data_IF_515977374905
#
_entry.id   IF_515977374905
#
_cell.length_a   1.000
_cell.length_b   1.000
_cell.length_c   1.000
_cell.angle_alpha   90.00
_cell.angle_beta   90.00
_cell.angle_gamma   90.00
#
_symmetry.space_group_name_H-M   'P 1'
#
loop_
_entity.id
_entity.type
_entity.pdbx_description
1 polymer ?
#
# COMPACT_ATOMS: atom_id res chain seq x y z
N UNK A 1 -17.69 -12.14 0.89
CA UNK A 1 -17.42 -12.18 0.32
C UNK A 1 -15.99 -11.01 -0.88
N UNK A 2 -14.91 -11.63 -0.51
CA UNK A 2 -13.50 -10.58 -0.41
C UNK A 2 -13.56 -9.67 -1.49
N UNK A 3 -13.65 -8.40 -1.56
CA UNK A 3 -12.97 -7.13 -2.08
C UNK A 3 -11.39 -7.49 -2.72
N UNK A 4 -11.47 -7.47 -4.06
CA UNK A 4 -10.26 -7.87 -4.26
C UNK A 4 -9.27 -6.26 -4.94
N UNK A 5 -8.50 -5.86 -3.88
CA UNK A 5 -7.50 -5.19 -4.16
C UNK A 5 -6.48 -5.75 -4.72
N UNK A 6 -5.86 -4.89 -6.06
CA UNK A 6 -4.68 -5.60 -6.66
C UNK A 6 -3.62 -6.21 -5.72
N UNK A 7 -3.87 -6.03 -5.00
CA UNK A 7 -2.49 -6.22 -3.85
C UNK A 7 -2.89 -7.25 -2.92
N UNK A 8 -4.14 -7.82 -3.36
CA UNK A 8 -4.72 -9.35 -2.38
C UNK A 8 -5.23 -10.03 -3.35
N UNK A 9 -5.51 -11.20 -2.87
CA UNK A 9 -6.14 -12.25 -4.17
C UNK A 9 -4.74 -13.09 -5.08
N UNK A 10 -5.15 -13.83 -6.06
CA UNK A 10 -3.96 -14.68 -6.36
C UNK A 10 -3.96 -13.63 -7.72
N UNK A 11 -4.10 -12.29 -7.97
CA UNK A 11 -3.62 -11.23 -8.93
C UNK A 11 -2.24 -10.57 -8.22
N UNK A 12 -2.28 -10.89 -7.54
CA UNK A 12 -1.26 -10.08 -6.60
C UNK A 12 0.23 -10.23 -7.12
N UNK A 13 0.74 -11.40 -7.42
CA UNK A 13 1.89 -12.30 -7.84
C UNK A 13 2.13 -11.83 -9.48
N UNK A 14 1.31 -10.73 -10.10
CA UNK A 14 1.42 -10.60 -11.46
C UNK A 14 2.39 -9.25 -11.57
N UNK A 15 3.53 -9.83 -12.23
CA UNK A 15 4.82 -8.88 -12.50
C UNK A 15 4.39 -7.70 -12.83
N UNK A 16 5.00 -6.63 -13.06
CA UNK A 16 4.11 -4.78 -13.11
C UNK A 16 4.00 -5.09 -14.20
N UNK A 17 4.59 -5.91 -15.66
CA UNK A 17 4.42 -5.89 -17.17
C UNK A 17 3.22 -6.26 -17.75
N UNK A 18 2.72 -7.61 -16.54
CA UNK A 18 1.54 -8.46 -16.78
C UNK A 18 0.23 -6.93 -16.31
N UNK A 19 0.24 -6.06 -16.10
CA UNK A 19 -0.66 -5.05 -15.41
C UNK A 19 -1.33 -4.22 -16.60
N UNK A 20 -1.95 -3.60 -16.69
CA UNK A 20 -2.71 -2.40 -17.76
C UNK A 20 -3.81 -2.08 -17.12
N UNK A 21 -3.40 -0.36 -17.10
CA UNK A 21 -4.81 0.35 -16.72
C UNK A 21 -5.30 0.93 -17.86
N UNK A 22 -6.53 0.64 -17.86
CA UNK A 22 -7.92 0.75 -19.12
C UNK A 22 -8.61 1.89 -18.05
N UNK A 23 -8.91 2.77 -19.37
CA UNK A 23 -9.84 4.05 -18.87
C UNK A 23 -10.30 4.26 -19.85
N UNK A 24 -11.87 4.66 -19.37
CA UNK A 24 -12.78 5.61 -20.41
C UNK A 24 -13.22 6.54 -19.76
N UNK A 25 -13.49 7.47 -20.77
CA UNK A 25 -14.32 8.76 -20.61
C UNK A 25 -15.45 8.21 -20.22
N UNK A 26 -16.24 9.15 -19.24
CA UNK A 26 -17.68 8.88 -19.49
C UNK A 26 -18.37 9.81 -19.90
N UNK A 27 -19.57 9.86 -20.44
CA UNK A 27 -20.42 11.12 -20.93
C UNK A 27 -20.86 12.44 -19.95
N UNK A 28 -20.48 12.19 -18.88
CA UNK A 28 -20.50 12.82 -17.78
C UNK A 28 -19.55 13.52 -17.03
N UNK A 29 -18.36 13.28 -18.04
CA UNK A 29 -17.19 14.20 -17.43
C UNK A 29 -16.32 13.38 -16.44
N UNK A 30 -16.88 12.32 -16.10
CA UNK A 30 -15.93 11.23 -15.19
C UNK A 30 -15.45 10.34 -16.01
N UNK A 31 -14.28 9.38 -15.45
CA UNK A 31 -13.41 8.47 -15.58
C UNK A 31 -13.45 7.21 -15.14
N UNK A 32 -13.79 5.90 -15.88
CA UNK A 32 -13.90 4.75 -15.36
C UNK A 32 -12.93 4.14 -15.39
N UNK A 33 -12.50 3.19 -14.46
CA UNK A 33 -11.06 2.91 -14.34
C UNK A 33 -11.26 1.34 -14.13
N UNK A 34 -10.34 0.49 -14.84
CA UNK A 34 -10.19 -1.02 -15.14
C UNK A 34 -8.41 -1.53 -14.90
N UNK A 35 -8.49 -2.56 -14.32
CA UNK A 35 -7.07 -3.28 -14.29
C UNK A 35 -7.60 -4.18 -15.45
N UNK A 36 -6.49 -4.77 -16.10
CA UNK A 36 -6.24 -6.03 -16.88
C UNK A 36 -5.34 -6.57 -16.30
N UNK A 37 -5.18 -7.48 -15.78
CA UNK A 37 -4.36 -8.58 -14.81
C UNK A 37 -3.98 -9.92 -15.89
N UNK A 38 -2.73 -10.19 -16.79
CA UNK A 38 -2.20 -11.40 -17.15
C UNK A 38 -1.65 -12.21 -15.97
N UNK A 39 -2.28 -13.03 -15.30
CA UNK A 39 -2.30 -13.98 -14.45
C UNK A 39 -1.69 -14.87 -14.39
N UNK A 40 0.11 -15.63 -14.33
CA UNK A 40 0.90 -16.46 -14.46
C UNK A 40 1.08 -17.11 -13.39
N UNK A 41 0.61 -18.30 -12.75
CA UNK A 41 0.87 -19.06 -11.58
C UNK A 41 2.86 -19.40 -11.09
N UNK A 42 3.70 -19.15 -12.11
CA UNK A 42 4.76 -19.39 -12.44
C UNK A 42 5.24 -18.33 -11.65
N UNK A 43 4.88 -16.95 -11.89
CA UNK A 43 5.53 -16.18 -11.14
C UNK A 43 4.86 -15.89 -9.62
N UNK A 44 3.83 -17.14 -9.15
CA UNK A 44 4.08 -16.72 -7.84
C UNK A 44 4.42 -17.87 -6.94
N UNK A 45 5.68 -18.46 -7.70
CA UNK A 45 6.38 -19.54 -7.25
C UNK A 45 5.77 -20.87 -6.74
N UNK A 46 4.77 -21.70 -7.18
CA UNK A 46 3.96 -22.38 -6.97
C UNK A 46 2.95 -21.99 -5.67
N UNK A 47 3.13 -20.89 -5.10
CA UNK A 47 1.76 -20.83 -3.61
C UNK A 47 0.34 -20.40 -4.50
N UNK A 48 0.41 -20.28 -5.94
CA UNK A 48 -0.99 -20.37 -6.48
C UNK A 48 -1.08 -21.34 -7.46
N UNK A 49 -2.23 -22.10 -7.25
CA UNK A 49 -2.53 -23.15 -8.66
C UNK A 49 -2.72 -22.91 -9.57
N UNK A 50 -2.20 -23.73 -11.02
CA UNK A 50 -2.50 -22.88 -12.40
C UNK A 50 -3.98 -23.01 -12.58
N UNK A 51 -5.09 -23.05 -12.03
CA UNK A 51 -6.57 -22.70 -11.86
C UNK A 51 -6.65 -21.27 -12.37
N UNK A 52 -5.80 -20.32 -11.93
CA UNK A 52 -5.73 -19.18 -11.45
C UNK A 52 -5.14 -18.30 -12.97
N UNK A 53 -4.59 -19.39 -13.72
CA UNK A 53 -3.71 -18.74 -15.03
C UNK A 53 -4.53 -17.91 -15.95
N UNK A 54 -4.76 -16.95 -16.52
CA UNK A 54 -5.52 -16.58 -17.35
C UNK A 54 -5.48 -14.98 -17.55
N UNK A 55 -5.92 -14.48 -18.12
CA UNK A 55 -6.81 -12.90 -18.21
C UNK A 55 -7.91 -12.66 -16.83
N UNK A 56 -7.54 -11.54 -15.96
CA UNK A 56 -8.60 -10.71 -15.03
C UNK A 56 -8.51 -9.70 -15.52
N UNK A 57 -10.23 -8.82 -15.39
CA UNK A 57 -10.57 -7.61 -15.62
C UNK A 57 -11.25 -7.31 -14.14
N UNK A 58 -10.72 -6.14 -13.67
CA UNK A 58 -11.01 -5.66 -12.08
C UNK A 58 -11.64 -4.76 -12.46
N UNK A 59 -12.69 -3.98 -12.08
CA UNK A 59 -13.21 -3.00 -12.22
C UNK A 59 -12.99 -2.24 -11.07
N UNK A 60 -11.80 -1.06 -10.66
CA UNK A 60 -11.22 -0.61 -9.66
C UNK A 60 -12.33 0.46 -9.09
N UNK A 61 -13.36 1.29 -10.00
CA UNK A 61 -14.01 1.85 -9.16
C UNK A 61 -15.27 1.18 -8.51
N UNK A 62 -15.30 -0.17 -8.55
CA UNK A 62 -16.14 -0.91 -7.34
C UNK A 62 -15.49 -1.92 -7.46
N UNK A 63 -14.49 -2.00 -7.18
CA UNK A 63 -13.73 -2.77 -5.92
C UNK A 63 -14.19 -4.40 -6.63
N UNK A 64 -14.41 -4.71 -7.86
CA UNK A 64 -15.38 -5.61 -8.38
C UNK A 64 -14.73 -6.64 -9.31
N UNK A 65 -14.80 -8.03 -9.59
CA UNK A 65 -13.83 -8.53 -10.42
C UNK A 65 -15.01 -9.24 -11.39
N UNK A 66 -14.69 -8.39 -12.54
CA UNK A 66 -15.83 -8.51 -14.07
C UNK A 66 -15.29 -9.64 -14.35
N UNK A 67 -14.44 -10.25 -14.48
CA UNK A 67 -14.11 -11.92 -15.07
C UNK A 67 -12.41 -12.23 -14.70
N UNK A 68 -12.36 -13.74 -15.07
CA UNK A 68 -11.06 -13.89 -14.08
C UNK A 68 -11.19 -15.56 -15.30
N UNK A 69 -10.11 -15.92 -15.24
CA UNK A 69 -9.62 -17.46 -15.73
C UNK A 69 -9.73 -16.88 -17.16
N UNK A 70 -9.69 -15.89 -18.33
CA UNK A 70 -9.77 -15.94 -18.99
C UNK A 70 -8.88 -16.29 -19.77
N UNK A 71 -8.60 -17.84 -20.81
CA UNK A 71 -7.78 -17.82 -21.76
C UNK A 71 -7.46 -19.24 -21.57
N UNK A 72 -6.66 -19.66 -22.83
CA UNK A 72 -6.08 -21.09 -22.42
C UNK A 72 -5.28 -21.61 -21.63
N UNK A 73 -5.19 -22.27 -20.33
CA UNK A 73 -4.38 -21.95 -19.18
C UNK A 73 -2.98 -22.90 -19.95
N UNK A 74 -2.01 -21.80 -19.16
CA UNK A 74 -0.85 -22.02 -19.58
C UNK A 74 -0.34 -21.00 -20.74
N UNK A 75 -1.01 -20.64 -21.65
CA UNK A 75 -1.32 -19.91 -23.09
C UNK A 75 -0.85 -18.65 -22.72
N UNK A 76 0.22 -18.46 -21.99
CA UNK A 76 0.87 -17.02 -21.90
C UNK A 76 0.80 -15.67 -22.80
N UNK A 77 1.03 -16.50 -24.03
CA UNK A 77 1.00 -15.48 -25.20
C UNK A 77 -0.31 -15.19 -25.39
N UNK A 78 -1.41 -16.02 -25.51
CA UNK A 78 -2.71 -16.02 -25.83
C UNK A 78 -3.39 -14.88 -24.35
N UNK A 79 -2.95 -15.40 -23.47
CA UNK A 79 -3.74 -14.16 -22.05
C UNK A 79 -2.77 -13.34 -22.68
N UNK A 80 -2.09 -12.63 -22.83
CA UNK A 80 -0.98 -11.27 -23.53
C UNK A 80 -1.90 -10.87 -24.78
N UNK A 81 -2.45 -10.99 -26.05
CA UNK A 81 -3.21 -11.11 -27.01
C UNK A 81 -4.91 -10.70 -26.32
N UNK A 82 -4.83 -11.39 -25.70
CA UNK A 82 -6.72 -11.29 -24.68
C UNK A 82 -6.53 -9.61 -24.48
N UNK A 83 -4.90 -10.03 -23.38
CA UNK A 83 -5.07 -8.46 -22.64
C UNK A 83 -5.54 -7.08 -23.03
N UNK A 84 -3.85 -7.08 -24.56
CA UNK A 84 -3.67 -6.22 -25.37
C UNK A 84 -4.69 -5.77 -26.26
N UNK A 85 -5.71 -6.87 -26.20
CA UNK A 85 -7.04 -6.36 -27.48
C UNK A 85 -8.00 -5.91 -26.45
N UNK A 86 -8.41 -5.97 -24.84
CA UNK A 86 -9.07 -5.40 -23.99
C UNK A 86 -8.46 -4.05 -24.04
N UNK A 87 -7.09 -3.94 -24.04
CA UNK A 87 -6.23 -2.38 -23.48
C UNK A 87 -6.90 -1.58 -24.77
N UNK A 88 -6.96 -2.14 -26.06
CA UNK A 88 -6.97 -1.25 -27.05
C UNK A 88 -8.96 -0.77 -27.82
N UNK A 89 -9.19 -1.48 -27.08
CA UNK A 89 -10.69 -1.53 -27.28
C UNK A 89 -11.20 -0.51 -26.74
N UNK A 90 -12.18 0.44 -27.70
CA UNK A 90 -13.40 0.90 -26.95
C UNK A 90 -14.18 0.78 -26.51
N UNK A 91 -15.04 1.59 -25.68
CA UNK A 91 -16.44 0.89 -24.63
C UNK A 91 -17.48 -0.39 -25.16
N UNK A 92 -17.61 0.04 -26.38
CA UNK A 92 -18.75 -1.10 -26.84
C UNK A 92 -17.77 -2.58 -27.22
N UNK A 93 -17.06 -2.54 -27.46
CA UNK A 93 -16.05 -3.48 -27.83
C UNK A 93 -15.31 -4.29 -26.73
N UNK A 94 -14.92 -3.25 -25.70
CA UNK A 94 -14.59 -3.83 -24.04
C UNK A 94 -15.89 -4.30 -23.34
N UNK A 95 -16.39 -4.11 -23.62
CA UNK A 95 -17.88 -4.51 -22.48
C UNK A 95 -18.46 -5.73 -23.27
N UNK A 96 -18.40 -6.06 -24.27
CA UNK A 96 -18.91 -6.83 -25.34
C UNK A 96 -17.80 -8.07 -25.04
N UNK A 97 -16.21 -7.38 -25.44
CA UNK A 97 -15.16 -8.95 -24.80
C UNK A 97 -15.34 -9.05 -23.19
N UNK A 98 -15.41 -8.43 -22.45
CA UNK A 98 -15.57 -9.21 -21.54
C UNK A 98 -17.12 -10.15 -20.89
N UNK A 99 -18.26 -9.77 -21.51
CA UNK A 99 -19.67 -10.62 -21.72
C UNK A 99 -19.21 -11.61 -21.99
N UNK A 100 -18.47 -11.51 -23.50
CA UNK A 100 -18.23 -12.49 -23.65
C UNK A 100 -17.16 -14.04 -22.82
N UNK A 101 -16.77 -13.49 -22.01
CA UNK A 101 -15.47 -13.97 -21.31
C UNK A 101 -16.54 -14.93 -20.31
N UNK A 102 -15.14 -16.67 -20.19
CA UNK A 102 -15.97 -17.23 -19.02
C UNK A 102 -15.73 -16.37 -17.34
N UNK A 103 -17.19 -16.38 -16.71
CA UNK A 103 -16.91 -16.30 -15.80
C UNK A 103 -17.14 -14.86 -15.24
N UNK A 104 -18.30 -13.98 -16.42
CA UNK A 104 -18.56 -12.89 -16.51
C UNK A 104 -19.04 -12.22 -15.45
N UNK A 105 -19.17 -10.99 -14.80
CA UNK A 105 -20.06 -10.43 -13.48
C UNK A 105 -20.50 -9.46 -13.58
N UNK A 106 -21.17 -9.04 -13.95
CA UNK A 106 -22.11 -7.88 -13.83
C UNK A 106 -22.67 -7.30 -12.68
N UNK A 107 -22.21 -7.43 -11.44
CA UNK A 107 -22.35 -6.76 -10.38
C UNK A 107 -22.98 -5.17 -10.32
N UNK A 108 -24.29 -5.37 -11.28
CA UNK A 108 -25.13 -3.91 -11.43
C UNK A 108 -25.26 -3.37 -12.04
N UNK A 109 -25.63 -4.17 -14.03
CA UNK A 109 -26.25 -4.19 -14.65
C UNK A 109 -25.65 -2.97 -16.00
N UNK A 110 -24.60 -2.29 -15.21
CA UNK A 110 -23.31 -0.97 -16.02
C UNK A 110 -22.73 -1.09 -16.83
N UNK A 111 -22.00 -2.49 -16.99
CA UNK A 111 -21.20 -2.93 -17.99
C UNK A 111 -22.47 -3.03 -19.03
N UNK A 112 -23.65 -3.12 -19.74
CA UNK A 112 -24.67 -3.17 -20.44
C UNK A 112 -24.52 -2.01 -20.92
N UNK A 113 -24.70 -0.93 -20.29
CA UNK A 113 -24.73 0.46 -20.77
C UNK A 113 -24.06 1.16 -22.29
N UNK A 114 -24.81 1.69 -22.92
CA UNK A 114 -23.85 2.59 -23.96
C UNK A 114 -22.68 2.92 -23.91
N UNK A 115 -22.48 3.84 -23.17
CA UNK A 115 -21.47 4.36 -22.54
C UNK A 115 -20.69 3.74 -21.29
N UNK A 116 -19.86 4.20 -20.81
CA UNK A 116 -19.19 4.14 -19.90
C UNK A 116 -19.84 4.64 -18.84
N UNK A 117 -20.41 4.46 -17.89
CA UNK A 117 -21.01 5.34 -16.69
C UNK A 117 -19.96 5.85 -16.04
N UNK A 118 -19.78 6.55 -14.96
CA UNK A 118 -18.70 7.02 -14.31
C UNK A 118 -19.63 6.89 -13.34
N UNK A 119 -19.57 6.39 -12.08
CA UNK A 119 -19.92 5.05 -10.99
C UNK A 119 -20.68 6.12 -10.26
N UNK A 120 -20.53 7.74 -10.17
CA UNK A 120 -21.79 8.69 -9.92
C UNK A 120 -20.86 10.12 -10.00
N UNK A 121 -21.66 10.89 -11.48
CA UNK A 121 -21.26 12.26 -11.46
C UNK A 121 -21.93 13.35 -10.51
N UNK A 122 -21.00 14.05 -10.00
CA UNK A 122 -21.44 15.05 -9.18
C UNK A 122 -21.93 16.20 -10.01
N UNK A 123 -22.96 16.86 -9.84
CA UNK A 123 -23.06 18.53 -10.02
C UNK A 123 -22.01 19.62 -9.96
N UNK A 124 -22.30 20.11 -10.72
CA UNK A 124 -21.21 21.29 -10.76
C UNK A 124 -21.17 21.47 -9.46
N UNK A 125 -22.81 22.11 -8.61
CA UNK A 125 -23.01 22.38 -7.71
C UNK A 125 -22.50 21.74 -6.14
N UNK A 126 -21.90 20.51 -6.19
CA UNK A 126 -21.71 19.26 -5.34
C UNK A 126 -20.41 18.87 -5.71
N UNK A 127 -19.72 19.02 -7.20
CA UNK A 127 -18.42 18.98 -6.95
C UNK A 127 -17.44 20.33 -6.76
N UNK A 128 -17.54 20.87 -5.76
CA UNK A 128 -16.64 22.04 -5.04
C UNK A 128 -15.26 21.02 -5.00
N UNK A 129 -14.79 22.76 -4.71
CA UNK A 129 -12.99 22.57 -4.46
C UNK A 129 -12.86 22.12 -3.08
N UNK A 130 -11.99 20.78 -3.02
CA UNK A 130 -11.83 20.35 -1.61
C UNK A 130 -10.49 20.93 -1.25
N UNK A 131 -9.51 20.89 -2.16
CA UNK A 131 -8.25 21.87 -1.68
C UNK A 131 -8.03 22.57 -2.97
N UNK A 132 -7.62 24.14 -2.69
CA UNK A 132 -7.08 24.88 -3.24
C UNK A 132 -5.74 24.84 -4.04
N UNK A 133 -4.82 24.00 -3.27
CA UNK A 133 -3.64 23.86 -3.36
C UNK A 133 -2.98 22.42 -3.81
N UNK A 134 -2.35 22.64 -4.95
CA UNK A 134 -1.83 21.52 -5.66
C UNK A 134 -0.67 20.72 -5.03
N UNK A 135 0.28 21.61 -3.87
CA UNK A 135 1.41 20.80 -3.31
C UNK A 135 1.32 22.15 -2.35
N UNK A 136 2.49 21.26 -0.97
CA UNK A 136 2.15 21.85 0.33
C UNK A 136 3.82 21.29 1.18
N UNK A 137 4.61 21.85 1.09
CA UNK A 137 5.90 21.51 1.54
C UNK A 137 6.32 20.09 0.43
N UNK A 138 6.68 18.75 0.96
CA UNK A 138 7.21 17.89 0.30
C UNK A 138 5.97 17.32 -0.41
N UNK A 139 4.71 17.54 -0.07
CA UNK A 139 3.71 16.85 0.00
C UNK A 139 2.88 17.49 -1.60
N UNK A 140 1.84 16.06 -2.28
CA UNK A 140 1.32 17.07 -4.02
C UNK A 140 -0.35 16.54 -3.88
N UNK A 141 -0.60 17.42 -3.57
CA UNK A 141 -2.42 16.98 -3.56
C UNK A 141 -3.13 16.83 -5.23
N UNK A 142 -3.09 16.07 -6.26
CA UNK A 142 -3.51 15.88 -7.60
C UNK A 142 -4.78 15.87 -7.71
N UNK A 143 -5.83 15.27 -6.72
CA UNK A 143 -6.69 15.16 -6.64
C UNK A 143 -7.64 16.67 -5.46
N UNK A 144 -8.49 17.77 -6.55
CA UNK A 144 -8.85 18.75 -5.83
C UNK A 144 -10.57 19.55 -5.90
N UNK A 145 -11.18 18.45 -6.54
CA UNK A 145 -12.26 18.61 -6.56
C UNK A 145 -13.28 17.57 -5.76
N UNK A 146 -14.03 18.01 -5.02
CA UNK A 146 -14.96 16.77 -4.28
C UNK A 146 -15.04 14.81 -4.83
N UNK A 147 -15.43 14.52 -5.96
CA UNK A 147 -15.20 14.10 -6.88
C UNK A 147 -14.18 13.06 -6.87
N UNK A 148 -13.14 14.32 -7.26
CA UNK A 148 -11.84 13.44 -7.88
C UNK A 148 -10.96 12.80 -6.05
N UNK A 149 -11.28 13.59 -5.14
CA UNK A 149 -11.02 13.44 -3.78
C UNK A 149 -11.30 12.31 -3.23
N UNK A 150 -13.08 11.66 -3.42
CA UNK A 150 -13.43 10.36 -2.93
C UNK A 150 -13.22 9.30 -4.19
N UNK A 151 -12.84 9.83 -5.20
CA UNK A 151 -12.43 8.94 -5.96
C UNK A 151 -11.16 8.09 -5.58
N UNK A 152 -10.36 9.59 -5.74
CA UNK A 152 -8.73 9.24 -5.44
C UNK A 152 -8.85 8.32 -3.43
N UNK A 153 -9.44 8.70 -2.86
CA UNK A 153 -9.40 7.69 -1.68
C UNK A 153 -10.25 6.16 -1.48
N UNK A 154 -11.22 6.35 -2.53
CA UNK A 154 -11.67 5.11 -2.85
C UNK A 154 -10.71 3.92 -3.44
N UNK A 155 -9.91 4.67 -4.27
CA UNK A 155 -8.98 3.77 -5.05
C UNK A 155 -7.85 3.90 -3.89
N UNK A 156 -7.00 4.24 -3.03
CA UNK A 156 -6.31 3.76 -1.84
C UNK A 156 -6.58 2.43 -1.62
N UNK A 157 -5.38 2.18 -1.25
CA UNK A 157 -5.26 0.49 -0.62
C UNK A 157 -6.05 0.63 0.84
N UNK A 158 -6.79 -0.50 1.16
CA UNK A 158 -7.39 -1.17 2.15
C UNK A 158 -7.31 -2.06 2.45
N UNK A 159 -7.41 -2.24 3.96
CA UNK A 159 -6.94 -3.69 4.48
C UNK A 159 -8.50 -3.81 5.26
N UNK A 160 -8.56 -5.80 5.26
CA UNK A 160 -9.47 -6.12 6.19
C UNK A 160 -9.23 -7.10 6.79
N UNK A 161 -9.36 -7.51 7.78
CA UNK A 161 -8.51 -8.62 8.98
C UNK A 161 -10.06 -9.80 8.06
N UNK A 162 -10.07 -10.96 8.01
CA UNK A 162 -10.72 -12.13 7.74
C UNK A 162 -12.43 -12.12 7.92
N UNK A 163 -12.85 -10.59 9.00
CA UNK A 163 -14.40 -10.40 8.96
C UNK A 163 -14.23 -9.14 9.69
N UNK A 164 -13.75 -8.45 9.82
CA UNK A 164 -13.08 -7.21 10.25
C UNK A 164 -13.57 -6.19 9.03
N UNK A 165 -13.98 -5.00 9.71
CA UNK A 165 -14.05 -3.90 8.58
C UNK A 165 -13.10 -3.12 7.65
N UNK A 166 -13.84 -2.75 6.82
CA UNK A 166 -12.50 -1.95 5.66
C UNK A 166 -12.18 -0.67 6.11
N UNK A 167 -10.91 -0.55 6.03
CA UNK A 167 -10.06 0.48 7.04
C UNK A 167 -8.87 0.70 5.59
N UNK A 168 -8.59 2.22 5.74
CA UNK A 168 -7.20 2.55 4.61
C UNK A 168 -6.39 2.29 5.19
N UNK A 169 -5.41 1.95 4.54
CA UNK A 169 -4.32 0.88 4.87
C UNK A 169 -3.09 1.00 4.32
N UNK A 170 -1.56 1.17 4.38
CA UNK A 170 -0.34 0.91 3.67
C UNK A 170 0.32 -0.40 4.61
N UNK A 171 1.18 -1.04 3.07
CA UNK A 171 1.86 -2.21 3.17
C UNK A 171 3.05 -1.51 4.36
N UNK A 172 3.36 -1.96 5.22
CA UNK A 172 4.37 -1.34 5.93
C UNK A 172 5.65 -2.54 6.22
N UNK A 173 5.23 -3.39 5.58
CA UNK A 173 6.60 -4.79 5.51
C UNK A 173 7.77 -4.19 4.44
N UNK A 174 8.66 -4.44 5.40
CA UNK A 174 10.02 -4.52 5.91
C UNK A 174 10.08 -5.38 4.76
N UNK A 175 11.19 -4.94 3.21
CA UNK A 175 11.77 -5.87 2.35
C UNK A 175 13.38 -6.16 2.91
N UNK A 176 14.14 -4.99 1.90
CA UNK A 176 15.48 -5.05 1.90
C UNK A 176 15.66 -3.56 2.61
N UNK A 177 16.89 -3.78 3.79
CA UNK A 177 17.35 -2.03 4.04
C UNK A 177 18.54 -2.83 4.50
N UNK A 178 19.75 -1.64 4.89
CA UNK A 178 20.91 -1.66 5.41
C UNK A 178 21.13 -1.98 6.69
N UNK A 179 21.36 -3.08 6.91
CA UNK A 179 21.32 -3.44 8.32
C UNK A 179 22.89 -3.28 9.41
N UNK A 180 23.93 -2.71 8.44
CA UNK A 180 25.14 -2.62 9.19
C UNK A 180 25.34 -2.01 10.65
N UNK A 181 24.04 -1.22 10.56
CA UNK A 181 23.96 -0.14 11.37
C UNK A 181 24.90 1.37 10.96
N UNK A 182 25.75 0.91 10.03
CA UNK A 182 26.85 1.82 9.56
C UNK A 182 25.30 2.75 9.05
N UNK A 183 25.68 4.39 9.36
CA UNK A 183 25.13 5.77 8.69
C UNK A 183 26.25 6.75 8.71
N UNK A 184 27.20 6.46 7.84
CA UNK A 184 28.49 7.58 7.52
C UNK A 184 28.21 8.78 7.76
N UNK A 185 27.10 9.56 7.20
CA UNK A 185 26.58 11.05 7.66
C UNK A 185 25.09 10.88 8.48
N UNK A 186 25.15 9.97 8.72
CA UNK A 186 24.40 9.76 9.98
C UNK A 186 23.97 10.55 11.26
N UNK A 187 23.32 10.85 12.36
CA UNK A 187 23.56 11.47 13.89
C UNK A 187 24.20 10.63 14.68
N UNK A 188 24.23 9.13 14.62
CA UNK A 188 25.05 8.32 15.47
C UNK A 188 26.23 7.82 15.28
N UNK A 189 26.73 8.31 14.80
CA UNK A 189 28.53 8.46 14.12
C UNK A 189 29.06 6.88 14.54
N UNK A 190 28.55 5.85 14.53
CA UNK A 190 29.05 4.43 14.70
C UNK A 190 30.17 3.76 14.24
N UNK A 191 31.23 3.33 14.88
CA UNK A 191 32.31 3.25 14.49
C UNK A 191 33.09 1.80 14.01
N UNK A 192 34.28 1.95 12.70
CA UNK A 192 34.27 0.59 12.25
C UNK A 192 35.03 -0.35 13.35
N UNK A 193 35.67 -0.23 14.24
CA UNK A 193 35.86 -0.65 15.01
C UNK A 193 35.41 -1.74 16.18
N UNK A 194 33.89 -1.48 15.99
CA UNK A 194 32.45 -2.31 16.14
C UNK A 194 31.82 -3.15 15.39
N UNK A 195 32.41 -3.40 13.93
CA UNK A 195 31.56 -3.44 12.77
C UNK A 195 31.26 -5.23 13.44
N UNK A 196 32.57 -5.70 13.89
CA UNK A 196 32.81 -7.18 13.83
C UNK A 196 31.80 -7.80 15.18
N UNK A 197 31.18 -6.88 16.46
CA UNK A 197 31.07 -6.99 17.35
C UNK A 197 29.43 -6.61 16.84
N UNK A 198 28.99 -5.69 16.58
CA UNK A 198 27.53 -5.80 15.79
C UNK A 198 27.02 -6.94 15.10
N UNK A 199 27.88 -7.48 14.13
CA UNK A 199 27.70 -8.50 13.13
C UNK A 199 27.15 -9.82 14.14
N UNK A 200 28.05 -10.03 15.62
CA UNK A 200 27.99 -11.00 16.59
C UNK A 200 26.63 -10.89 17.24
N UNK A 201 26.48 -9.92 17.76
CA UNK A 201 25.28 -9.45 18.18
C UNK A 201 23.77 -9.52 17.11
N UNK A 202 23.95 -9.31 16.11
CA UNK A 202 22.78 -9.95 15.03
C UNK A 202 22.80 -10.86 14.69
N UNK A 203 23.84 -11.73 14.79
CA UNK A 203 23.94 -13.42 14.79
C UNK A 203 23.16 -13.84 15.86
N UNK A 204 23.12 -13.54 17.24
CA UNK A 204 23.16 -13.85 18.51
C UNK A 204 21.50 -13.48 18.69
N UNK A 205 21.18 -12.07 18.29
CA UNK A 205 19.86 -11.69 18.67
C UNK A 205 19.10 -10.90 17.76
N UNK A 206 19.25 -11.21 16.74
CA UNK A 206 19.06 -10.31 15.56
C UNK A 206 17.29 -10.36 14.81
N UNK A 207 16.77 -11.06 15.86
CA UNK A 207 15.13 -11.27 15.92
C UNK A 207 14.88 -10.55 16.54
N UNK A 208 15.41 -9.97 17.91
CA UNK A 208 14.94 -9.12 18.72
C UNK A 208 14.92 -7.70 19.03
N UNK A 209 16.61 -7.67 18.00
CA UNK A 209 16.76 -6.34 17.74
C UNK A 209 15.87 -6.01 16.25
N UNK A 210 15.44 -6.79 15.12
CA UNK A 210 14.66 -6.49 14.64
C UNK A 210 13.32 -6.21 15.08
N UNK A 211 12.49 -6.82 15.97
CA UNK A 211 11.35 -6.71 16.34
C UNK A 211 11.34 -5.14 16.96
N UNK A 212 12.46 -5.05 17.95
CA UNK A 212 12.81 -3.43 18.62
C UNK A 212 12.61 -2.57 17.51
N UNK A 213 14.01 -2.42 16.88
CA UNK A 213 13.20 -1.69 15.29
C UNK A 213 12.08 -1.30 14.83
N UNK A 214 11.23 -2.20 14.31
CA UNK A 214 9.84 -2.14 14.29
C UNK A 214 9.26 -1.49 15.37
N UNK A 215 9.20 -1.76 16.04
CA UNK A 215 8.43 -0.96 17.20
C UNK A 215 9.06 0.13 17.65
N UNK A 216 10.34 0.82 17.51
CA UNK A 216 10.63 2.11 17.40
C UNK A 216 10.22 3.12 16.46
N UNK A 217 10.25 2.14 14.89
CA UNK A 217 9.88 3.08 13.37
C UNK A 217 8.11 3.47 13.58
N UNK A 218 7.71 2.26 14.51
CA UNK A 218 6.32 2.68 14.26
C UNK A 218 5.73 3.44 15.53
N UNK A 219 6.31 3.93 16.59
CA UNK A 219 5.63 4.50 17.58
C UNK A 219 5.82 5.62 17.34
N UNK A 220 6.05 6.77 15.95
CA UNK A 220 5.41 7.62 15.81
C UNK A 220 4.03 7.69 15.66
N UNK A 221 3.70 6.55 14.89
CA UNK A 221 2.16 6.82 14.12
C UNK A 221 1.08 6.08 15.79
N UNK A 222 1.70 4.86 16.20
CA UNK A 222 0.95 4.08 16.98
C UNK A 222 0.65 4.80 18.75
N UNK A 223 1.56 5.95 18.80
CA UNK A 223 1.69 6.17 19.93
C UNK A 223 0.67 7.82 20.18
N UNK A 224 0.43 7.75 18.91
CA UNK A 224 -0.83 9.05 18.18
C UNK A 224 0.30 10.71 17.91
N UNK A 225 1.12 10.31 17.50
CA UNK A 225 2.63 11.29 17.55
C UNK A 225 2.35 11.93 16.57
N UNK A 226 1.73 11.62 15.49
CA UNK A 226 1.89 11.20 14.19
C UNK A 226 1.03 12.94 13.69
N UNK A 227 1.47 13.54 12.88
CA UNK A 227 1.08 14.91 12.16
C UNK A 227 0.76 14.98 10.61
N UNK A 228 -0.02 15.44 10.39
CA UNK A 228 0.09 15.55 8.93
C UNK A 228 0.75 16.95 9.05
N UNK A 229 1.53 17.05 7.71
CA UNK A 229 2.22 18.67 7.51
C UNK A 229 1.27 19.87 7.24
N UNK A 230 1.46 20.77 8.17
CA UNK A 230 2.84 21.25 8.31
C UNK A 230 3.07 21.37 9.97
N UNK A 231 2.73 19.69 10.31
CA UNK A 231 2.55 19.27 11.95
C UNK A 231 1.77 20.30 13.10
N UNK A 232 0.83 20.53 12.61
CA UNK A 232 -0.70 21.16 13.84
C UNK A 232 -1.37 20.73 14.32
N UNK A 233 -1.62 19.73 13.85
CA UNK A 233 -2.41 18.28 14.03
C UNK A 233 -2.47 17.18 14.96
N UNK A 234 -0.88 17.10 15.58
CA UNK A 234 -0.54 16.40 16.69
C UNK A 234 -1.56 15.48 17.70
N UNK A 235 -1.68 14.07 17.19
CA UNK A 235 -2.46 13.68 18.06
C UNK A 235 -4.37 13.32 17.67
N UNK A 236 -4.64 13.77 16.19
CA UNK A 236 -5.82 13.85 15.51
C UNK A 236 -5.71 12.46 14.81
N UNK A 237 -4.64 11.70 14.62
CA UNK A 237 -4.74 10.58 13.85
C UNK A 237 -4.39 9.42 14.23
N UNK A 238 -5.04 8.47 14.90
CA UNK A 238 -4.62 7.14 15.63
C UNK A 238 -4.91 5.95 14.36
N UNK A 239 -3.71 4.85 14.37
CA UNK A 239 -3.22 4.21 13.96
C UNK A 239 -3.47 2.71 14.71
N UNK A 240 -3.29 1.82 13.64
CA UNK A 240 -3.58 0.47 14.11
C UNK A 240 -2.48 -0.62 13.73
N UNK A 241 -1.99 -1.87 13.74
CA UNK A 241 -1.57 -2.61 13.08
C UNK A 241 -2.10 -3.77 13.20
N UNK A 242 -2.17 -4.24 11.39
CA UNK A 242 -3.44 -5.54 11.34
C UNK A 242 -2.57 -6.32 10.28
N UNK A 243 -3.07 -7.67 10.13
CA UNK A 243 -2.69 -8.74 9.41
C UNK A 243 -1.42 -9.56 9.92
N UNK A 244 -1.19 -10.70 9.65
CA UNK A 244 -0.13 -11.71 9.93
C UNK A 244 1.12 -10.87 9.71
N UNK A 245 1.32 -10.95 11.16
CA UNK A 245 2.60 -10.22 11.96
C UNK A 245 2.64 -8.74 11.94
N UNK A 246 1.60 -7.62 11.78
CA UNK A 246 1.56 -6.54 11.92
C UNK A 246 1.90 -6.26 10.53
N UNK A 247 2.06 -6.46 9.36
CA UNK A 247 2.27 -5.97 8.43
C UNK A 247 1.31 -4.69 7.43
N UNK A 248 0.52 -4.28 7.77
CA UNK A 248 -0.26 -3.12 7.58
C UNK A 248 -0.65 -2.14 8.30
N UNK A 249 -0.24 -0.74 8.29
CA UNK A 249 -0.70 0.19 8.87
C UNK A 249 -2.35 0.47 8.27
N UNK A 250 -3.21 0.49 9.82
CA UNK A 250 -4.21 1.26 9.39
C UNK A 250 -4.77 2.29 10.10
N UNK A 251 -5.24 2.99 8.76
CA UNK A 251 -5.64 4.19 9.96
C UNK A 251 -7.13 4.35 10.73
N UNK A 252 -7.24 3.75 12.28
CA UNK A 252 -8.77 3.58 12.52
C UNK A 252 -9.31 4.95 13.17
N UNK A 253 -9.12 5.99 13.49
CA UNK A 253 -9.66 6.99 13.53
C UNK A 253 -9.00 8.04 12.84
N UNK A 254 -9.92 9.32 12.75
CA UNK A 254 -9.02 10.90 12.61
C UNK A 254 -10.41 11.54 13.57
N UNK A 255 -9.74 12.45 14.43
CA UNK A 255 -10.71 13.12 15.34
C UNK A 255 -11.60 13.96 14.64
N UNK A 256 -12.50 14.34 14.66
CA UNK A 256 -13.79 15.29 14.18
C UNK A 256 -14.35 14.60 12.63
N UNK A 257 -13.91 13.06 12.71
CA UNK A 257 -14.27 12.33 11.46
C UNK A 257 -15.42 11.37 12.18
N UNK A 258 -16.58 11.11 10.78
CA UNK A 258 -17.16 9.61 11.61
C UNK A 258 -16.09 8.21 11.56
N UNK A 259 -16.65 7.30 11.74
CA UNK A 259 -15.95 5.51 12.03
C UNK A 259 -15.64 5.59 10.65
N UNK A 260 -14.26 5.59 10.32
CA UNK A 260 -13.10 5.14 9.18
C UNK A 260 -13.11 3.27 8.71
N UNK A 261 -14.33 2.83 9.06
CA UNK A 261 -14.82 1.44 9.24
C UNK A 261 -15.66 1.36 8.27
N UNK A 262 -15.34 0.39 7.06
CA UNK A 262 -17.07 0.22 6.29
C UNK A 262 -16.82 -1.54 5.99
N UNK A 263 -18.03 -1.70 5.37
CA UNK A 263 -18.22 -3.01 5.22
C UNK A 263 -17.77 -3.77 3.90
N UNK A 264 -17.83 -2.55 3.46
CA UNK A 264 -17.31 -2.37 1.53
C UNK A 264 -17.12 -1.01 1.21
N UNK A 265 -16.68 -1.38 -0.29
CA UNK A 265 -16.20 -0.02 -1.21
C UNK A 265 -17.14 0.87 -0.99
N UNK A 266 -18.10 0.21 -1.12
CA UNK A 266 -19.54 1.19 -1.28
C UNK A 266 -19.78 1.94 0.24
N UNK A 267 -20.19 1.32 1.00
CA UNK A 267 -20.07 1.90 1.93
C UNK A 267 -19.46 2.78 2.46
N UNK A 268 -17.83 2.90 2.13
CA UNK A 268 -16.88 3.50 2.37
C UNK A 268 -17.42 4.74 1.05
N UNK A 269 -17.57 4.76 -0.22
CA UNK A 269 -17.91 6.01 -0.82
C UNK A 269 -18.92 6.76 -0.49
N UNK A 270 -20.49 5.96 -0.02
CA UNK A 270 -21.16 6.71 0.35
C UNK A 270 -21.02 7.58 1.94
N UNK A 271 -20.16 7.10 2.62
CA UNK A 271 -19.87 7.63 4.35
C UNK A 271 -18.93 8.81 3.24
N UNK A 272 -17.81 8.86 2.48
CA UNK A 272 -17.18 10.19 1.96
C UNK A 272 -17.86 11.14 1.60
N UNK A 273 -19.45 10.69 0.56
CA UNK A 273 -20.25 11.70 0.28
C UNK A 273 -20.67 12.45 1.31
N UNK A 274 -20.95 11.97 2.65
CA UNK A 274 -21.62 13.04 3.56
C UNK A 274 -20.84 13.49 4.13
N UNK A 275 -19.08 13.54 3.75
CA UNK A 275 -18.33 14.32 4.64
C UNK A 275 -18.35 15.89 3.82
N UNK A 276 -18.31 16.80 5.03
CA UNK A 276 -17.94 18.26 4.00
C UNK A 276 -16.96 18.46 3.84
N UNK A 277 -16.21 20.08 3.60
CA UNK A 277 -15.02 20.34 2.57
C UNK A 277 -14.25 20.17 3.71
N UNK A 278 -14.33 20.68 4.68
CA UNK A 278 -12.84 20.66 5.56
C UNK A 278 -12.76 19.20 6.17
N UNK A 279 -13.50 17.95 5.95
CA UNK A 279 -13.61 17.02 6.46
C UNK A 279 -12.81 16.04 5.54
N UNK A 280 -13.51 16.27 4.04
CA UNK A 280 -12.74 15.70 3.31
C UNK A 280 -11.19 15.85 3.12
N UNK A 281 -11.17 17.41 2.78
CA UNK A 281 -9.69 18.22 2.86
C UNK A 281 -8.62 16.91 3.86
N UNK A 282 -9.09 17.14 5.11
CA UNK A 282 -8.37 16.90 6.44
C UNK A 282 -7.88 15.39 6.08
N UNK A 283 -8.77 14.08 5.97
CA UNK A 283 -8.69 12.89 5.56
C UNK A 283 -8.02 12.55 4.28
N UNK A 284 -8.52 13.23 3.01
CA UNK A 284 -7.42 13.16 2.00
C UNK A 284 -5.76 13.49 2.28
N UNK A 285 -5.45 14.86 2.95
CA UNK A 285 -4.27 15.26 3.25
C UNK A 285 -3.57 13.94 4.07
N UNK A 286 -4.33 13.14 5.15
CA UNK A 286 -3.49 12.86 5.65
C UNK A 286 -3.01 11.22 5.02
N UNK A 287 -3.87 10.68 4.21
CA UNK A 287 -3.79 9.63 3.24
C UNK A 287 -2.80 10.05 2.18
N UNK A 288 -2.63 11.27 1.69
CA UNK A 288 -1.52 11.50 0.69
C UNK A 288 -0.23 12.16 1.63
N UNK A 289 -0.16 12.51 2.71
CA UNK A 289 1.20 12.72 3.48
C UNK A 289 1.83 11.27 3.68
N UNK A 290 0.78 10.42 4.44
CA UNK A 290 1.11 9.04 4.71
C UNK A 290 1.36 8.01 3.40
N UNK A 291 0.83 8.76 2.06
CA UNK A 291 1.09 8.02 0.77
C UNK A 291 2.82 7.68 0.46
N UNK A 292 3.06 9.28 0.87
CA UNK A 292 4.54 9.60 0.84
C UNK A 292 5.64 9.30 1.38
N UNK A 293 5.10 9.03 3.18
CA UNK A 293 5.92 8.77 4.76
C UNK A 293 6.36 7.43 4.71
N UNK A 294 5.33 6.44 3.56
CA UNK A 294 5.24 5.11 3.60
C UNK A 294 5.71 4.83 2.45
N UNK A 295 6.84 5.08 1.77
CA UNK A 295 7.07 4.91 0.50
C UNK A 295 8.22 3.70 1.16
N UNK A 296 8.51 2.59 0.41
CA UNK A 296 8.95 1.40 0.62
C UNK A 296 10.56 1.96 1.07
N UNK A 297 11.08 3.35 -0.07
CA UNK A 297 12.43 3.57 0.14
C UNK A 297 12.33 4.26 1.40
N UNK A 298 11.34 4.84 2.10
CA UNK A 298 11.41 5.67 3.16
C UNK A 298 11.61 4.82 4.56
N UNK A 299 10.50 3.61 4.36
CA UNK A 299 10.30 2.43 5.11
C UNK A 299 11.65 1.81 5.70
N UNK A 300 12.73 1.45 4.42
CA UNK A 300 13.90 1.15 4.23
C UNK A 300 14.86 2.12 5.27
N UNK A 301 14.89 3.21 4.87
CA UNK A 301 15.93 3.93 5.27
C UNK A 301 15.14 4.35 6.69
N UNK A 302 14.23 4.89 6.96
CA UNK A 302 13.96 4.48 8.78
C UNK A 302 14.15 3.19 8.91
N UNK A 303 14.71 1.98 8.83
CA UNK A 303 14.61 0.66 9.30
C UNK A 303 16.29 0.71 9.79
N UNK A 304 16.91 1.30 8.41
CA UNK A 304 18.17 1.62 8.80
C UNK A 304 18.81 2.51 9.66
N UNK A 305 18.38 3.28 9.84
CA UNK A 305 18.24 4.72 11.14
C UNK A 305 17.58 3.79 12.59
N UNK A 306 17.14 3.04 12.57
CA UNK A 306 16.70 2.55 13.50
C UNK A 306 17.58 1.64 13.94
N UNK A 307 18.03 0.78 13.13
CA UNK A 307 19.74 -0.43 13.65
C UNK A 307 20.96 0.45 13.37
N UNK A 308 20.85 2.24 13.21
CA UNK A 308 22.02 2.99 13.34
C UNK A 308 21.84 2.99 15.00
N UNK A 309 20.62 3.56 15.77
CA UNK A 309 20.00 4.03 17.16
C UNK A 309 20.74 3.07 17.73
N UNK A 310 20.05 1.82 17.30
CA UNK A 310 20.06 0.80 18.80
C UNK A 310 21.92 0.28 18.62
N UNK A 311 22.75 0.28 17.46
CA UNK A 311 23.65 -0.03 17.70
C UNK A 311 24.31 1.18 18.16
N UNK A 312 24.01 2.02 17.92
CA UNK A 312 24.51 3.75 18.80
C UNK A 312 24.78 3.39 20.49
N UNK A 313 23.43 2.26 21.07
CA UNK A 313 23.53 2.25 22.19
C UNK A 313 24.48 1.14 22.63
N UNK A 314 24.84 -0.11 22.07
CA UNK A 314 25.53 -0.96 22.16
C UNK A 314 26.96 -0.64 22.16
N UNK A 315 26.96 -0.13 20.94
CA UNK A 315 28.66 0.86 21.00
C UNK A 315 29.21 1.43 21.96
N UNK A 316 28.22 2.42 22.81
CA UNK A 316 28.43 3.11 24.12
C UNK A 316 28.86 2.02 25.30
N UNK A 317 28.12 1.20 25.20
CA UNK A 317 28.38 -0.05 26.44
C UNK A 317 29.63 -0.50 25.92
N UNK A 318 30.49 -1.17 24.69
CA UNK A 318 31.51 -1.42 24.15
C UNK A 318 32.86 -0.55 24.59
N UNK A 319 32.22 0.33 24.14
CA UNK A 319 33.70 1.79 24.60
C UNK A 319 33.98 2.14 26.16
N UNK A 320 32.87 1.02 27.04
CA UNK A 320 33.21 1.37 28.54
C UNK A 320 33.99 0.10 28.73
N UNK A 321 33.94 -1.15 27.74
CA UNK A 321 34.88 -2.55 27.85
C UNK A 321 36.58 -2.05 28.51
N UNK A 322 37.16 -3.01 28.81
CA UNK A 322 38.46 -3.11 28.59
C UNK A 322 39.26 -3.27 27.79
N UNK A 323 39.91 -3.01 26.77
CA UNK A 323 40.42 -3.08 25.78
C UNK A 323 40.89 -4.66 25.64
N UNK A 324 41.40 -5.33 26.94
CA UNK A 324 41.61 -7.43 27.11
C UNK A 324 40.19 -7.99 26.43
N UNK A 325 39.01 -6.65 27.54
CA UNK A 325 37.78 -7.93 27.16
C UNK A 325 36.96 -7.95 25.89
N UNK A 326 37.75 -6.30 25.47
CA UNK A 326 37.29 -6.14 23.56
C UNK A 326 38.12 -6.83 22.94
N UNK A 327 38.99 -7.40 22.78
CA UNK A 327 40.22 -8.27 22.10
C UNK A 327 39.88 -9.67 22.52
N UNK A 328 38.95 -10.08 23.62
CA UNK A 328 38.37 -10.88 23.71
C UNK A 328 37.20 -11.32 22.65
N UNK A 329 36.42 -10.67 23.40
CA UNK A 329 35.07 -10.32 22.01
C UNK A 329 34.89 -10.47 21.25
N UNK A 330 36.28 -9.48 19.87
CA UNK A 330 37.04 -10.17 19.01
C UNK A 330 36.87 -11.10 18.62
N UNK A 331 37.97 -11.40 19.28
CA UNK A 331 39.05 -13.27 19.09
C UNK A 331 38.04 -14.04 19.53
N UNK A 332 36.83 -14.79 19.95
CA UNK A 332 36.15 -15.75 19.83
C UNK A 332 35.74 -16.22 18.72
N UNK A 333 36.02 -15.88 17.61
CA UNK A 333 35.69 -16.54 16.43
C UNK A 333 36.77 -17.70 15.80
N UNK A 334 37.88 -17.41 16.41
CA UNK A 334 39.01 -18.38 16.35
C UNK A 334 39.13 -19.77 16.82
N UNK A 335 37.96 -20.19 17.65
CA UNK A 335 38.20 -21.71 17.99
C UNK A 335 36.97 -22.18 18.65
N UNK A 336 36.35 -22.81 16.91
CA UNK A 336 36.07 -24.43 17.03
C UNK A 336 35.99 -24.59 15.69
N UNK A 337 36.76 -26.15 15.20
CA UNK A 337 36.08 -26.88 14.17
C UNK A 337 35.29 -27.39 14.26
#
# INVERSE_FOLDING_TARGET
MSSIQFREGPYHYAAPSDLIDKKFESGDGGVRHFKIVVASAYNAGGLIGSEHNGVAVLDVDRGTVVTDRWGEPYNVTHHHKIATTLANADWAQFTAGVRSSPGYRNLGGDLDADAPNFVYPLSDEENWIVLDVESEGPYTYPARRRVDVINALCTHPVHSERSGPFRLSWDIKVRSFDDSGRQPDGDHGNEERFDVLWQKELEKDGSAIFTRACEDALAQYIEGNYSVYPGIEQGHYHFETEGRSGGHLVLSKVDGLPALAWDNQHGMREALMELDRAELAKLYKAVRNLDTDLEPAKISAEMAYQYSFIRSTEEDEWKEMSENDLEEALEGSSLRP
#
